data_IF_143728515884
#
_entry.id   IF_143728515884
#
_cell.length_a   1.000
_cell.length_b   1.000
_cell.length_c   1.000
_cell.angle_alpha   90.00
_cell.angle_beta   90.00
_cell.angle_gamma   90.00
#
_symmetry.space_group_name_H-M   'P 1'
#
loop_
_entity.id
_entity.type
_entity.pdbx_description
1 polymer ?
#
# COMPACT_ATOMS: atom_id res chain seq x y z
N UNK A 1 -31.64 -26.36 -1.53
CA UNK A 1 -30.48 -26.39 0.15
C UNK A 1 -29.05 -25.90 -0.91
N UNK A 2 -28.82 -27.05 -1.31
CA UNK A 2 -27.20 -26.91 -1.62
C UNK A 2 -26.66 -26.37 -3.01
N UNK A 3 -27.60 -25.58 -4.18
CA UNK A 3 -27.46 -24.55 -4.64
C UNK A 3 -26.92 -23.03 -3.85
N UNK A 4 -28.09 -22.71 -3.07
CA UNK A 4 -27.64 -22.03 -1.92
C UNK A 4 -26.47 -21.70 -1.26
N UNK A 5 -26.23 -22.94 -0.86
CA UNK A 5 -25.15 -23.57 0.16
C UNK A 5 -23.84 -23.10 -1.23
N UNK A 6 -23.65 -23.28 -2.12
CA UNK A 6 -22.70 -23.28 -3.03
C UNK A 6 -22.53 -21.58 -3.15
N UNK A 7 -23.94 -20.79 -3.49
CA UNK A 7 -23.76 -19.16 -3.80
C UNK A 7 -23.01 -18.10 -2.64
N UNK A 8 -23.40 -19.07 -1.16
CA UNK A 8 -23.28 -18.28 -0.12
C UNK A 8 -21.42 -18.34 -0.12
N UNK A 9 -21.22 -19.45 -0.02
CA UNK A 9 -19.87 -19.88 -0.36
C UNK A 9 -19.29 -19.13 -1.13
N UNK A 10 -20.03 -18.43 -2.10
CA UNK A 10 -19.12 -17.22 -2.97
C UNK A 10 -18.91 -16.10 -2.41
N UNK A 11 -19.57 -15.66 -1.55
CA UNK A 11 -19.69 -14.50 -0.52
C UNK A 11 -18.74 -14.89 0.51
N UNK A 12 -18.22 -15.81 0.95
CA UNK A 12 -17.04 -15.54 2.07
C UNK A 12 -15.50 -15.03 1.30
N UNK A 13 -15.12 -14.31 2.21
CA UNK A 13 -13.79 -13.45 1.79
C UNK A 13 -12.51 -14.26 1.46
N UNK A 14 -12.02 -14.24 0.66
CA UNK A 14 -10.72 -14.95 0.48
C UNK A 14 -9.74 -15.48 1.13
N UNK A 15 -9.57 -13.91 1.62
CA UNK A 15 -7.97 -14.08 2.81
C UNK A 15 -8.35 -12.63 3.60
N UNK A 16 -7.61 -12.91 4.71
CA UNK A 16 -7.72 -11.46 5.74
C UNK A 16 -6.75 -10.99 5.93
N UNK A 17 -6.59 -8.89 5.59
CA UNK A 17 -5.28 -8.64 5.43
C UNK A 17 -5.85 -7.76 6.78
N UNK A 18 -4.59 -7.51 7.63
CA UNK A 18 -4.05 -6.58 8.86
C UNK A 18 -3.39 -5.20 7.66
N UNK A 19 -3.98 -4.03 8.16
CA UNK A 19 -3.89 -3.24 7.47
C UNK A 19 -3.57 -2.40 8.70
N UNK A 20 -2.13 -1.86 8.68
CA UNK A 20 -1.34 -0.83 9.74
C UNK A 20 -0.66 0.48 8.79
N UNK A 21 -1.72 1.46 8.94
CA UNK A 21 -1.61 2.67 8.40
C UNK A 21 -1.69 3.60 9.55
N UNK A 22 -1.67 4.95 8.63
CA UNK A 22 -2.95 6.33 9.28
C UNK A 22 -4.22 6.66 8.58
N UNK A 23 -4.89 7.11 9.14
CA UNK A 23 -6.50 7.11 8.46
C UNK A 23 -6.11 8.80 7.83
N UNK A 24 -7.17 8.48 6.78
CA UNK A 24 -6.97 9.75 6.16
C UNK A 24 -8.77 10.18 6.26
N UNK A 25 -9.01 11.46 6.50
CA UNK A 25 -10.50 11.71 6.76
C UNK A 25 -11.04 12.01 5.70
N UNK A 26 -10.43 12.25 4.47
CA UNK A 26 -11.06 12.59 3.12
C UNK A 26 -11.38 10.97 2.44
N UNK A 27 -11.00 9.75 2.91
CA UNK A 27 -11.51 8.92 2.63
C UNK A 27 -10.70 8.40 1.16
N UNK A 28 -9.82 9.20 0.15
CA UNK A 28 -9.04 8.86 -0.63
C UNK A 28 -7.46 8.05 -0.30
N UNK A 29 -7.35 8.01 0.43
CA UNK A 29 -6.02 7.52 0.66
C UNK A 29 -5.92 6.43 1.82
N UNK A 30 -4.51 6.09 2.84
CA UNK A 30 -4.74 5.67 4.34
C UNK A 30 -5.68 4.32 4.05
N UNK A 31 -5.88 4.24 5.53
CA UNK A 31 -6.75 2.86 6.02
C UNK A 31 -8.01 2.72 5.06
N UNK A 32 -8.98 4.01 5.18
CA UNK A 32 -9.93 4.40 3.82
C UNK A 32 -9.58 3.85 2.86
N UNK A 33 -8.65 4.07 1.98
CA UNK A 33 -7.99 3.14 0.85
C UNK A 33 -7.96 2.11 0.63
N UNK A 34 -7.49 1.45 1.47
CA UNK A 34 -6.88 0.14 1.87
C UNK A 34 -8.19 -0.82 2.13
N UNK A 35 -8.84 0.21 3.11
CA UNK A 35 -10.31 -1.33 3.46
C UNK A 35 -11.28 -1.19 1.95
N UNK A 36 -11.31 -0.14 1.20
CA UNK A 36 -11.74 0.18 0.23
C UNK A 36 -11.47 -1.33 -0.75
N UNK A 37 -10.08 -0.94 -0.86
CA UNK A 37 -9.25 -1.73 -2.16
C UNK A 37 -9.45 -3.64 -1.95
N UNK A 38 -9.05 -3.73 -0.42
CA UNK A 38 -9.32 -5.55 -0.18
C UNK A 38 -10.88 -5.77 0.25
N UNK A 39 -11.77 -4.87 0.58
CA UNK A 39 -12.92 -5.26 0.43
C UNK A 39 -13.62 -5.54 -1.61
N UNK A 40 -13.13 -4.81 -2.38
CA UNK A 40 -13.30 -4.35 -3.46
C UNK A 40 -12.50 -5.63 -4.41
N UNK A 41 -11.96 -6.24 -3.48
CA UNK A 41 -10.54 -7.90 -4.19
C UNK A 41 -11.38 -8.74 -3.72
N UNK A 42 -12.43 -8.34 -2.76
CA UNK A 42 -13.11 -9.59 -2.21
C UNK A 42 -12.70 -10.41 -0.98
N UNK A 43 -11.69 -9.67 -0.53
CA UNK A 43 -10.99 -10.38 1.38
C UNK A 43 -11.80 -9.24 2.36
N UNK A 44 -11.37 -9.93 3.42
CA UNK A 44 -11.38 -8.94 4.41
C UNK A 44 -10.37 -8.31 5.22
N UNK A 45 -10.63 -6.95 5.88
CA UNK A 45 -9.69 -6.14 5.79
C UNK A 45 -9.64 -5.65 7.63
N UNK A 46 -9.06 -5.99 8.17
CA UNK A 46 -8.68 -5.64 9.65
C UNK A 46 -7.61 -4.69 9.76
N UNK A 47 -7.68 -3.65 10.81
CA UNK A 47 -6.68 -2.34 10.94
C UNK A 47 -6.19 -2.34 11.98
N UNK A 48 -5.02 -1.67 11.88
CA UNK A 48 -4.41 -1.08 13.61
C UNK A 48 -3.78 0.30 12.70
N UNK A 49 -4.42 1.60 13.81
CA UNK A 49 -4.40 2.88 13.26
C UNK A 49 -3.17 3.69 14.04
N UNK A 50 -2.30 4.01 13.02
CA UNK A 50 -1.02 5.03 13.24
C UNK A 50 -1.12 5.99 13.63
N UNK A 51 -1.82 6.73 13.22
CA UNK A 51 -2.48 8.38 13.35
C UNK A 51 -4.10 8.30 12.80
N UNK A 52 -4.46 9.93 13.04
CA UNK A 52 -5.16 10.17 12.56
C UNK A 52 -5.01 11.55 11.94
N UNK A 53 -5.29 11.91 10.38
CA UNK A 53 -5.37 12.81 10.01
C UNK A 53 -6.95 13.94 9.44
N UNK A 54 -6.26 15.32 9.75
CA UNK A 54 -7.14 16.46 9.26
C UNK A 54 -6.66 16.26 7.79
N UNK A 55 -7.47 15.96 6.80
CA UNK A 55 -7.04 15.75 5.54
C UNK A 55 -8.34 16.04 4.63
N UNK A 56 -8.60 16.69 3.26
CA UNK A 56 -8.67 16.91 2.06
C UNK A 56 -7.94 16.65 1.59
N UNK A 57 -8.46 16.77 -0.20
CA UNK A 57 -7.97 16.98 -1.57
C UNK A 57 -6.67 17.71 -1.96
N UNK A 58 -7.29 18.62 -1.02
CA UNK A 58 -6.10 20.31 -1.33
C UNK A 58 -5.14 19.75 0.06
N UNK A 59 -5.15 19.32 0.87
CA UNK A 59 -3.86 18.63 2.05
C UNK A 59 -4.16 18.39 2.93
N UNK A 60 -3.33 18.20 4.12
CA UNK A 60 -3.03 17.89 5.27
C UNK A 60 -3.03 18.80 6.16
N UNK A 61 -4.38 19.55 7.29
CA UNK A 61 -4.04 20.29 7.91
C UNK A 61 -3.54 19.73 9.44
N UNK A 62 -3.36 18.27 9.68
CA UNK A 62 -2.64 18.07 11.16
C UNK A 62 -2.78 16.55 11.47
N UNK A 63 -1.82 16.31 11.93
CA UNK A 63 -1.47 14.74 12.14
C UNK A 63 -1.77 14.35 13.57
N UNK A 64 -2.79 13.50 13.78
CA UNK A 64 -2.48 13.51 15.35
C UNK A 64 -2.34 11.68 15.41
N UNK A 65 -1.22 11.56 16.28
CA UNK A 65 -0.27 10.37 16.47
C UNK A 65 -1.33 9.36 17.33
N UNK A 66 -1.03 8.21 17.14
CA UNK A 66 -1.41 7.04 17.78
C UNK A 66 -0.39 6.82 18.84
N UNK A 67 -0.35 6.73 20.59
CA UNK A 67 0.29 6.17 21.09
C UNK A 67 0.86 4.54 20.71
N UNK A 68 2.47 4.91 20.46
CA UNK A 68 3.14 3.21 19.92
C UNK A 68 2.83 2.14 20.44
N UNK A 69 2.48 1.92 22.40
CA UNK A 69 1.70 1.59 22.94
C UNK A 69 0.07 0.68 22.41
N UNK A 70 -0.21 1.67 21.98
CA UNK A 70 -1.67 1.19 21.75
C UNK A 70 -1.55 1.00 20.37
N UNK A 71 -0.51 1.28 19.29
CA UNK A 71 -0.52 0.46 18.18
C UNK A 71 -0.17 -1.10 18.21
N UNK A 72 0.79 -1.29 19.11
CA UNK A 72 0.90 -2.84 18.54
C UNK A 72 -0.14 -3.58 19.74
N UNK A 73 -0.97 -2.96 20.78
CA UNK A 73 -2.19 -3.42 20.85
C UNK A 73 -3.02 -4.20 20.12
N UNK A 74 -3.46 -2.77 19.10
CA UNK A 74 -4.29 -3.41 18.03
C UNK A 74 -3.82 -4.54 16.91
N UNK A 75 -2.37 -4.41 16.39
CA UNK A 75 -1.93 -5.29 16.18
C UNK A 75 -1.87 -6.46 16.91
N UNK A 76 -1.23 -6.96 18.06
CA UNK A 76 -1.44 -8.01 18.61
C UNK A 76 -2.91 -8.79 18.80
N UNK A 77 -3.46 -7.96 19.87
CA UNK A 77 -5.37 -7.93 20.18
C UNK A 77 -6.17 -8.57 19.34
N UNK A 78 -6.19 -7.92 17.70
CA UNK A 78 -6.87 -8.35 16.60
C UNK A 78 -6.14 -9.49 15.77
N UNK A 79 -5.02 -9.59 15.78
CA UNK A 79 -3.79 -10.89 15.33
C UNK A 79 -4.43 -12.51 15.75
N UNK A 80 -4.43 -12.22 17.53
CA UNK A 80 -4.44 -13.57 18.26
C UNK A 80 -5.82 -13.83 18.27
N UNK A 81 -7.06 -12.57 17.76
CA UNK A 81 -8.36 -13.56 17.59
C UNK A 81 -8.07 -13.92 16.03
N UNK A 82 -8.08 -13.22 15.07
CA UNK A 82 -7.99 -13.00 13.32
C UNK A 82 -7.11 -13.00 13.19
N UNK A 83 -6.86 -14.35 12.78
CA UNK A 83 -5.06 -14.55 12.20
C UNK A 83 -5.22 -13.72 11.27
N UNK A 84 -4.31 -13.13 10.45
CA UNK A 84 -3.88 -12.33 9.34
C UNK A 84 -3.40 -13.38 8.68
N UNK A 85 -3.66 -13.48 6.67
CA UNK A 85 -3.20 -14.26 5.75
C UNK A 85 -1.61 -13.27 5.03
N UNK A 86 -2.54 -11.87 5.32
CA UNK A 86 -1.01 -10.97 4.99
C UNK A 86 -1.10 -9.55 5.71
N UNK A 87 0.05 -8.79 5.56
CA UNK A 87 -0.20 -7.56 6.43
C UNK A 87 0.29 -6.53 5.61
N UNK A 88 -0.60 -5.23 4.95
CA UNK A 88 -0.12 -4.24 4.54
C UNK A 88 0.25 -2.90 5.49
N UNK A 89 1.09 -2.56 5.34
CA UNK A 89 1.90 -1.82 6.14
C UNK A 89 2.04 -0.07 5.17
N UNK A 90 1.64 0.78 5.60
CA UNK A 90 1.55 2.01 5.13
C UNK A 90 2.08 3.04 6.33
N UNK A 91 1.78 4.01 6.49
CA UNK A 91 2.50 5.02 7.05
C UNK A 91 2.83 4.95 8.50
N UNK A 92 4.22 4.96 8.86
CA UNK A 92 4.73 5.29 10.13
C UNK A 92 5.40 6.49 10.49
N UNK A 93 4.72 7.53 10.92
CA UNK A 93 4.78 8.54 11.09
C UNK A 93 6.47 9.09 12.37
N UNK A 94 6.88 8.05 13.21
CA UNK A 94 7.89 8.16 13.79
C UNK A 94 8.53 6.85 14.17
N UNK A 95 9.99 6.83 14.62
CA UNK A 95 10.58 5.81 14.65
C UNK A 95 10.30 5.22 16.26
N UNK A 96 9.69 5.56 17.02
CA UNK A 96 9.09 4.98 17.82
C UNK A 96 7.70 3.77 17.69
N UNK A 97 6.78 4.37 16.60
CA UNK A 97 5.91 3.73 15.88
C UNK A 97 6.22 2.47 15.06
N UNK A 98 7.48 2.94 14.23
CA UNK A 98 8.19 1.84 13.75
C UNK A 98 8.84 0.63 14.47
N UNK A 99 9.23 0.68 15.88
CA UNK A 99 10.13 0.09 16.84
C UNK A 99 8.57 -0.61 17.46
N UNK A 100 7.90 -0.27 17.80
CA UNK A 100 6.78 -0.89 18.15
C UNK A 100 5.99 -1.65 16.86
N UNK A 101 6.13 -1.21 15.55
CA UNK A 101 5.50 -2.42 14.85
C UNK A 101 6.21 -3.34 14.28
N UNK A 102 7.45 -3.04 14.55
CA UNK A 102 8.37 -4.43 14.67
C UNK A 102 8.51 -5.25 15.38
N UNK A 103 8.70 -4.59 16.70
CA UNK A 103 8.09 -5.69 18.07
C UNK A 103 6.78 -6.58 17.37
N UNK A 104 5.71 -6.04 17.23
CA UNK A 104 4.61 -6.86 16.80
C UNK A 104 4.64 -7.59 15.98
N UNK A 105 5.12 -7.21 15.35
CA UNK A 105 5.67 -8.51 13.89
C UNK A 105 6.19 -10.02 14.30
N UNK A 106 7.38 -9.32 14.86
CA UNK A 106 7.91 -10.54 15.52
C UNK A 106 7.21 -11.79 16.26
N UNK A 107 6.28 -10.96 16.65
CA UNK A 107 5.94 -11.93 17.57
C UNK A 107 4.12 -13.23 17.19
N UNK A 108 3.78 -11.83 15.91
CA UNK A 108 2.02 -12.46 15.46
C UNK A 108 2.96 -12.95 14.48
N UNK A 109 4.41 -13.58 13.30
CA UNK A 109 5.07 -14.11 12.86
C UNK A 109 4.07 -14.67 11.57
N UNK A 110 3.97 -13.54 11.17
CA UNK A 110 3.06 -13.36 9.42
C UNK A 110 4.29 -13.14 8.86
N UNK A 111 4.49 -14.12 7.43
CA UNK A 111 5.38 -14.00 6.73
C UNK A 111 4.83 -12.81 5.61
N UNK A 112 4.26 -12.68 4.85
CA UNK A 112 3.22 -11.97 4.05
C UNK A 112 3.11 -10.82 4.42
N UNK A 113 4.38 -9.71 4.14
CA UNK A 113 4.13 -8.14 4.91
C UNK A 113 4.36 -7.61 3.37
N UNK A 114 3.64 -6.91 3.32
CA UNK A 114 4.09 -5.59 2.18
C UNK A 114 4.32 -4.40 2.72
N UNK A 115 5.14 -3.80 2.27
CA UNK A 115 5.78 -2.07 3.22
C UNK A 115 5.27 -1.18 2.26
N UNK A 116 4.46 0.18 2.07
CA UNK A 116 4.38 0.99 1.28
C UNK A 116 4.92 2.03 2.28
N UNK A 117 6.19 2.45 1.61
CA UNK A 117 7.42 3.54 3.02
C UNK A 117 6.56 5.15 2.64
N UNK A 118 5.48 5.32 2.89
CA UNK A 118 4.79 6.67 2.91
C UNK A 118 5.84 7.43 3.67
N UNK A 119 5.95 8.82 3.00
CA UNK A 119 6.87 9.54 3.70
C UNK A 119 6.37 11.43 3.21
N UNK A 120 5.69 11.25 2.18
CA UNK A 120 5.23 12.51 1.57
C UNK A 120 4.08 12.00 1.47
N UNK A 121 3.32 12.91 1.79
CA UNK A 121 1.59 13.11 1.72
C UNK A 121 1.60 13.60 0.11
N UNK A 122 0.26 13.76 -0.52
CA UNK A 122 0.12 14.22 -2.10
C UNK A 122 0.14 15.66 -2.34
N UNK A 123 -0.17 16.22 -1.01
CA UNK A 123 -0.04 17.71 -0.85
C UNK A 123 1.14 18.16 -0.08
N UNK A 124 2.51 17.31 -0.27
CA UNK A 124 3.71 17.91 -0.67
C UNK A 124 4.20 17.64 1.66
N UNK A 125 3.19 17.43 2.20
CA UNK A 125 3.22 17.56 3.80
C UNK A 125 4.17 16.35 4.09
N UNK A 126 5.15 16.56 4.29
CA UNK A 126 5.74 15.48 5.38
C UNK A 126 5.42 14.09 6.37
N UNK A 127 5.18 13.20 6.48
CA UNK A 127 4.60 12.51 6.88
C UNK A 127 5.69 11.38 8.01
N UNK A 128 7.18 11.98 7.49
CA UNK A 128 7.88 11.06 8.63
C UNK A 128 9.11 11.66 9.02
N UNK A 129 9.60 11.55 10.74
CA UNK A 129 10.83 11.90 10.48
C UNK A 129 12.03 11.21 10.15
N UNK A 130 13.08 11.99 10.29
CA UNK A 130 14.13 11.40 9.44
C UNK A 130 15.03 9.89 10.42
N UNK A 131 14.79 10.03 11.83
CA UNK A 131 15.33 8.79 12.00
C UNK A 131 14.41 7.75 12.06
N UNK A 132 12.86 8.43 11.93
CA UNK A 132 12.08 7.04 11.29
C UNK A 132 12.57 6.48 9.99
N UNK A 133 12.79 6.96 9.12
CA UNK A 133 13.39 7.10 7.52
C UNK A 133 14.74 5.80 8.07
N UNK A 134 15.19 6.36 8.81
CA UNK A 134 17.09 5.61 9.35
C UNK A 134 16.34 4.33 9.69
N UNK A 135 15.49 3.86 10.49
CA UNK A 135 15.21 2.59 11.14
C UNK A 135 14.44 2.02 10.12
N UNK A 136 13.75 2.54 8.97
CA UNK A 136 12.85 1.80 8.17
C UNK A 136 14.11 0.83 7.59
N UNK A 137 14.54 2.23 6.62
CA UNK A 137 15.98 1.28 6.20
C UNK A 137 17.15 0.07 6.93
N UNK A 138 17.03 0.27 7.80
CA UNK A 138 17.80 -0.42 8.58
C UNK A 138 17.75 -1.51 9.21
N UNK A 139 16.17 -1.58 9.36
CA UNK A 139 15.69 -2.68 9.96
C UNK A 139 14.05 -2.88 9.40
N UNK A 140 13.23 -2.60 9.27
CA UNK A 140 11.91 -2.93 8.89
C UNK A 140 12.17 -3.41 7.49
N UNK A 141 12.55 -2.67 6.48
CA UNK A 141 12.92 -3.47 5.09
C UNK A 141 13.04 -4.84 5.13
N UNK A 142 14.16 -5.34 6.03
CA UNK A 142 14.47 -6.45 6.13
C UNK A 142 13.35 -7.64 6.69
N UNK A 143 12.61 -7.36 7.08
CA UNK A 143 11.11 -8.06 7.84
C UNK A 143 9.98 -8.62 6.58
N UNK A 144 10.08 -7.67 5.67
CA UNK A 144 8.79 -7.22 5.11
C UNK A 144 8.89 -7.95 3.36
N UNK A 145 8.42 -9.58 2.93
CA UNK A 145 8.45 -9.37 1.70
C UNK A 145 8.39 -8.54 0.47
N UNK A 146 7.96 -7.86 0.34
CA UNK A 146 8.30 -6.46 -0.37
C UNK A 146 7.93 -5.04 -0.49
N UNK A 147 8.78 -4.16 -0.51
CA UNK A 147 8.94 -2.62 -0.28
C UNK A 147 8.24 -1.99 -1.59
N UNK A 148 7.42 -1.40 -1.62
CA UNK A 148 6.44 -0.43 -2.88
C UNK A 148 6.89 1.25 -2.86
N UNK A 149 8.31 1.98 -3.17
CA UNK A 149 8.36 2.78 -3.12
C UNK A 149 8.05 3.62 -4.53
N UNK A 150 7.44 4.97 -4.13
CA UNK A 150 7.73 5.67 -5.26
C UNK A 150 9.14 6.09 -5.71
N UNK A 151 8.68 7.09 -6.36
CA UNK A 151 10.19 7.77 -7.04
C UNK A 151 10.87 8.86 -5.88
N UNK A 152 10.25 9.73 -5.57
CA UNK A 152 10.58 10.08 -4.69
C UNK A 152 10.92 9.80 -3.00
N UNK A 153 10.40 8.54 -2.43
CA UNK A 153 10.39 7.75 -1.41
C UNK A 153 12.03 6.49 -1.82
N UNK A 154 11.94 6.24 -3.08
CA UNK A 154 13.02 5.28 -3.40
C UNK A 154 13.93 6.31 -3.60
N UNK A 155 14.46 7.73 -3.95
CA UNK A 155 15.51 8.47 -3.75
C UNK A 155 16.16 8.68 -2.80
N UNK A 156 15.31 9.32 -1.66
CA UNK A 156 15.17 9.16 -0.52
C UNK A 156 15.89 8.14 0.65
N UNK A 157 15.20 6.82 0.43
CA UNK A 157 15.74 5.70 0.76
C UNK A 157 17.16 5.60 0.13
N UNK A 158 17.53 5.41 -0.72
CA UNK A 158 18.97 5.42 -1.38
C UNK A 158 19.76 6.11 -1.64
N UNK A 159 19.49 7.74 -1.57
CA UNK A 159 20.27 8.93 -2.06
C UNK A 159 20.65 8.73 -3.12
N UNK A 160 19.85 8.34 -3.72
CA UNK A 160 20.33 8.45 -5.52
C UNK A 160 18.80 9.17 -6.67
N UNK A 161 20.09 9.99 -7.33
CA UNK A 161 18.79 10.71 -7.99
C UNK A 161 17.87 9.75 -9.34
N UNK A 162 16.95 9.70 -9.53
CA UNK A 162 16.22 8.77 -10.18
C UNK A 162 15.68 9.61 -11.20
N UNK A 163 16.00 9.75 -13.02
CA UNK A 163 15.59 10.02 -13.96
C UNK A 163 15.03 9.46 -15.27
N UNK A 164 15.27 8.03 -14.99
CA UNK A 164 14.99 7.25 -16.17
C UNK A 164 15.07 5.45 -15.44
N UNK A 165 14.31 4.32 -16.50
CA UNK A 165 14.39 3.54 -16.19
C UNK A 165 15.88 2.84 -15.22
N UNK A 166 16.67 2.99 -15.79
CA UNK A 166 17.90 2.53 -14.95
C UNK A 166 18.44 3.10 -14.05
N UNK A 167 18.21 4.06 -13.64
CA UNK A 167 18.12 4.58 -12.42
C UNK A 167 17.39 3.87 -11.30
N UNK A 168 16.24 3.49 -11.69
CA UNK A 168 15.01 2.66 -11.19
C UNK A 168 15.83 1.49 -10.70
N UNK A 169 16.39 0.53 -12.04
CA UNK A 169 16.65 -0.52 -11.00
C UNK A 169 17.84 -0.53 -10.63
N UNK A 170 18.49 0.80 -10.94
CA UNK A 170 19.99 1.27 -9.91
C UNK A 170 19.43 1.42 -8.24
N UNK A 171 18.56 2.09 -8.05
CA UNK A 171 17.91 2.55 -7.10
C UNK A 171 17.72 1.40 -6.54
N UNK A 172 16.26 -0.07 -7.02
CA UNK A 172 16.09 -1.17 -6.60
C UNK A 172 17.78 -1.94 -5.78
N UNK A 173 18.57 -2.23 -6.77
CA UNK A 173 19.43 -3.04 -6.39
C UNK A 173 19.94 -2.46 -5.06
N UNK A 174 20.48 -1.22 -4.74
CA UNK A 174 20.58 -0.78 -3.40
C UNK A 174 20.08 -1.32 -2.73
N UNK A 175 18.28 -1.00 -2.86
CA UNK A 175 17.64 -1.55 -1.66
C UNK A 175 17.78 -3.01 -1.10
N UNK A 176 17.76 -4.08 -2.26
CA UNK A 176 17.80 -5.38 -1.96
C UNK A 176 19.06 -5.39 -1.58
N UNK A 177 20.67 -4.69 -1.58
CA UNK A 177 21.96 -4.86 -1.09
C UNK A 177 21.62 -4.02 0.26
N UNK A 178 20.76 -3.31 0.45
CA UNK A 178 20.41 -3.03 2.09
C UNK A 178 19.45 -3.77 2.49
N UNK A 179 18.92 -5.27 1.98
CA UNK A 179 18.23 -6.22 2.90
C UNK A 179 16.87 -6.27 2.44
N UNK A 180 16.45 -5.78 1.24
CA UNK A 180 14.99 -5.79 0.78
C UNK A 180 15.28 -7.20 0.07
N UNK A 181 13.75 -7.69 0.38
CA UNK A 181 13.78 -9.07 -0.53
C UNK A 181 13.60 -9.07 -1.65
N UNK A 182 12.34 -8.33 -1.75
CA UNK A 182 11.68 -7.72 -3.23
C UNK A 182 11.53 -6.21 -2.87
N UNK A 183 11.71 -5.80 -4.41
CA UNK A 183 11.52 -4.05 -4.80
C UNK A 183 10.62 -3.96 -5.79
N UNK A 184 9.08 -2.96 -5.60
CA UNK A 184 8.71 -2.75 -6.47
C UNK A 184 8.69 -1.35 -6.59
N UNK A 185 9.30 -0.52 -7.46
CA UNK A 185 9.37 0.90 -7.91
C UNK A 185 8.15 1.18 -8.83
N UNK A 186 7.58 2.35 -8.30
CA UNK A 186 6.20 3.24 -8.82
C UNK A 186 6.59 4.48 -10.32
N UNK A 187 6.90 4.12 -11.51
CA UNK A 187 7.35 4.92 -11.98
C UNK A 187 6.28 6.45 -12.59
N UNK A 188 5.30 5.87 -11.70
CA UNK A 188 3.88 7.20 -11.60
C UNK A 188 4.94 8.37 -12.28
N UNK A 189 5.98 9.37 -11.92
CA UNK A 189 6.55 10.24 -10.99
C UNK A 189 7.46 10.90 -12.35
N UNK A 190 8.18 9.67 -13.40
CA UNK A 190 9.07 10.31 -14.41
C UNK A 190 7.73 10.42 -15.57
N UNK A 191 8.03 11.63 -16.35
CA UNK A 191 7.68 12.33 -17.05
C UNK A 191 7.60 11.20 -18.43
N UNK A 192 6.56 10.68 -18.61
CA UNK A 192 6.60 9.80 -20.07
C UNK A 192 5.43 9.48 -20.07
N UNK A 193 5.27 9.25 -21.77
CA UNK A 193 3.27 8.71 -22.32
C UNK A 193 3.56 7.35 -21.61
N UNK A 194 4.49 6.57 -21.56
CA UNK A 194 4.30 4.70 -20.94
C UNK A 194 4.74 5.03 -19.57
N UNK A 195 3.89 4.85 -17.99
CA UNK A 195 4.51 4.76 -17.23
C UNK A 195 4.97 3.17 -17.07
N UNK A 196 6.34 3.23 -16.05
CA UNK A 196 6.83 2.11 -16.02
C UNK A 196 7.20 1.78 -14.75
N UNK A 197 6.33 0.55 -14.34
CA UNK A 197 6.49 0.09 -13.00
C UNK A 197 7.71 -1.18 -13.02
N UNK A 198 8.76 -1.30 -12.01
CA UNK A 198 10.00 -1.77 -12.02
C UNK A 198 9.90 -2.81 -10.72
N UNK A 199 9.66 -4.17 -10.97
CA UNK A 199 10.13 -5.19 -9.69
C UNK A 199 11.69 -5.92 -9.97
N UNK A 200 11.98 -5.80 -8.91
CA UNK A 200 13.54 -6.65 -8.21
C UNK A 200 13.29 -7.48 -7.61
N UNK A 201 13.92 -8.73 -7.85
CA UNK A 201 14.70 -9.47 -6.69
C UNK A 201 15.78 -9.91 -6.96
N UNK A 202 16.69 -10.69 -6.29
CA UNK A 202 17.85 -11.40 -6.25
C UNK A 202 18.15 -11.93 -7.96
N UNK A 203 17.04 -12.88 -8.21
CA UNK A 203 16.83 -13.40 -9.38
C UNK A 203 16.50 -12.79 -10.67
N UNK A 204 15.44 -11.64 -10.66
CA UNK A 204 14.62 -11.01 -12.01
C UNK A 204 14.73 -9.97 -11.63
N UNK A 205 14.45 -9.36 -13.01
CA UNK A 205 13.95 -8.06 -13.11
C UNK A 205 12.52 -8.29 -13.95
N UNK A 206 11.72 -7.23 -13.34
CA UNK A 206 10.57 -7.36 -14.62
C UNK A 206 9.81 -6.21 -14.55
N UNK A 207 9.52 -5.45 -15.49
CA UNK A 207 8.80 -4.40 -15.72
C UNK A 207 7.37 -4.03 -16.54
N UNK A 208 6.24 -3.53 -15.37
CA UNK A 208 5.08 -3.54 -16.10
C UNK A 208 4.54 -2.39 -16.53
N UNK A 209 4.52 -2.24 -18.09
CA UNK A 209 3.89 -1.00 -19.11
C UNK A 209 2.73 -0.94 -18.74
N UNK A 210 2.63 0.65 -18.43
CA UNK A 210 0.97 1.14 -18.69
C UNK A 210 1.10 2.37 -19.79
N UNK A 211 -0.04 3.03 -20.30
CA UNK A 211 -0.15 4.10 -21.00
C UNK A 211 -0.72 4.74 -19.91
N UNK A 212 0.10 6.32 -20.03
CA UNK A 212 -0.02 7.43 -18.87
C UNK A 212 -1.82 7.79 -18.82
N UNK A 213 -2.39 8.11 -17.48
CA UNK A 213 -3.85 7.91 -17.72
C UNK A 213 -3.57 9.47 -16.96
N UNK A 214 -3.56 10.98 -17.93
CA UNK A 214 -3.71 11.94 -17.77
C UNK A 214 -5.20 12.68 -16.88
N UNK A 215 -5.03 12.36 -15.59
CA UNK A 215 -5.72 12.99 -14.23
C UNK A 215 -5.28 13.63 -13.01
N UNK A 216 -6.06 14.96 -12.67
CA UNK A 216 -5.73 14.66 -11.40
C UNK A 216 -5.95 14.20 -10.16
N UNK A 217 -7.15 12.99 -10.42
CA UNK A 217 -7.47 11.88 -9.06
C UNK A 217 -6.54 11.38 -9.13
N UNK A 218 -5.48 11.25 -8.43
CA UNK A 218 -4.47 10.11 -8.22
C UNK A 218 -4.40 10.13 -6.27
N UNK A 219 -5.38 10.44 -6.10
CA UNK A 219 -5.27 10.32 -4.56
C UNK A 219 -5.61 9.16 -4.04
N UNK A 220 -4.61 8.52 -3.29
CA UNK A 220 -4.70 7.03 -2.56
C UNK A 220 -3.86 5.84 -3.68
N UNK A 221 -3.55 6.43 -4.98
CA UNK A 221 -3.01 5.28 -5.81
C UNK A 221 -1.92 4.79 -5.25
N UNK A 222 -0.84 4.58 -4.44
CA UNK A 222 -0.07 4.16 -3.96
C UNK A 222 -0.28 3.04 -2.74
N UNK A 223 -1.47 4.19 -1.99
CA UNK A 223 -2.07 2.72 -0.83
C UNK A 223 -3.08 1.36 -1.27
N UNK A 224 -3.96 2.02 -2.60
CA UNK A 224 -4.32 0.98 -3.49
C UNK A 224 -3.71 0.06 -4.02
N UNK A 225 -2.36 0.34 -4.33
CA UNK A 225 -1.92 -0.44 -5.08
C UNK A 225 -0.83 -1.67 -4.05
N UNK A 226 -0.48 -1.10 -2.92
CA UNK A 226 0.00 -1.82 -2.20
C UNK A 226 -1.09 -2.91 -1.17
N UNK A 227 -2.12 -2.40 -0.97
CA UNK A 227 -3.12 -2.79 -0.57
C UNK A 227 -3.53 -4.22 -1.61
N UNK A 228 -3.65 -4.01 -2.79
CA UNK A 228 -3.96 -4.79 -3.68
C UNK A 228 -3.15 -5.92 -4.07
N UNK A 229 -1.69 -5.52 -3.76
CA UNK A 229 -0.63 -6.53 -4.07
C UNK A 229 -0.50 -7.43 -2.51
N UNK A 230 -0.69 -6.83 -1.72
CA UNK A 230 -1.10 -7.61 -0.26
C UNK A 230 -2.37 -8.84 -0.49
N UNK A 231 -3.39 -7.93 -0.91
CA UNK A 231 -4.38 -9.18 -1.31
C UNK A 231 -4.55 -10.29 -2.33
N UNK A 232 -3.97 -9.72 -3.70
CA UNK A 232 -3.57 -11.24 -4.42
C UNK A 232 -2.47 -11.88 -3.70
N UNK A 233 -1.68 -11.40 -3.18
CA UNK A 233 -0.64 -12.23 -2.49
C UNK A 233 -1.20 -12.77 -1.29
N UNK A 234 -2.08 -12.84 -0.10
CA UNK A 234 -2.51 -13.72 0.43
C UNK A 234 -3.72 -14.38 -0.01
N UNK A 235 -3.95 -13.87 -1.73
CA UNK A 235 -4.67 -15.34 -1.91
C UNK A 235 -3.85 -16.23 -2.77
N UNK A 236 -3.04 -16.29 -2.73
CA UNK A 236 -1.75 -17.28 -2.66
C UNK A 236 -1.29 -17.11 -4.18
N UNK A 237 -1.28 -16.30 -5.26
CA UNK A 237 -0.40 -15.34 -6.12
C UNK A 237 1.22 -14.90 -5.45
N UNK A 238 1.88 -15.21 -6.40
CA UNK A 238 3.14 -15.28 -6.92
C UNK A 238 3.17 -13.30 -6.32
N UNK A 239 4.48 -12.65 -5.65
CA UNK A 239 4.26 -11.45 -5.75
C UNK A 239 4.26 -10.66 -7.09
N UNK A 240 5.27 -10.74 -8.04
CA UNK A 240 5.27 -10.63 -9.15
C UNK A 240 4.13 -10.61 -9.89
N UNK A 241 3.10 -12.01 -9.91
CA UNK A 241 1.23 -11.55 -10.38
C UNK A 241 0.91 -11.03 -9.59
N UNK A 242 1.24 -11.04 -8.49
CA UNK A 242 0.27 -9.59 -7.54
C UNK A 242 0.24 -8.37 -8.00
N UNK A 243 1.51 -7.62 -8.26
CA UNK A 243 1.98 -6.62 -8.69
C UNK A 243 1.26 -6.25 -9.92
N UNK A 244 1.50 -7.15 -10.92
CA UNK A 244 0.71 -7.35 -11.98
C UNK A 244 -0.75 -7.07 -11.91
N UNK A 245 -1.45 -7.80 -11.47
CA UNK A 245 -2.92 -7.84 -10.90
C UNK A 245 -3.08 -6.11 -10.25
N UNK A 246 -2.40 -5.85 -9.60
CA UNK A 246 -2.36 -4.78 -8.24
C UNK A 246 -2.47 -3.31 -9.43
N UNK A 247 -1.33 -3.57 -10.44
CA UNK A 247 -1.23 -2.25 -11.40
C UNK A 247 -2.34 -2.18 -12.14
N UNK A 248 -3.13 -3.32 -12.77
CA UNK A 248 -4.27 -3.14 -13.54
C UNK A 248 -5.50 -2.73 -12.91
N UNK A 249 -5.75 -3.23 -11.36
CA UNK A 249 -6.86 -2.90 -10.81
C UNK A 249 -6.84 -1.40 -10.29
N UNK A 250 -5.63 -0.93 -9.95
CA UNK A 250 -4.86 0.78 -9.48
C UNK A 250 -5.57 1.76 -11.16
N UNK A 251 -5.08 0.98 -12.38
CA UNK A 251 -5.19 1.93 -13.92
C UNK A 251 -6.75 2.04 -14.16
N UNK A 252 -7.50 0.95 -13.49
CA UNK A 252 -9.11 1.13 -13.91
C UNK A 252 -9.84 1.90 -12.59
N UNK A 253 -9.30 1.77 -11.69
CA UNK A 253 -9.71 2.82 -10.32
C UNK A 253 -8.97 4.36 -10.96
N UNK A 254 -8.29 4.79 -11.57
CA UNK A 254 -7.84 5.89 -11.92
C UNK A 254 -8.93 6.58 -13.26
N UNK A 255 -8.98 5.48 -14.50
CA UNK A 255 -9.99 5.72 -15.78
C UNK A 255 -11.15 6.41 -15.20
N UNK A 256 -11.75 5.50 -14.04
CA UNK A 256 -13.01 5.29 -13.64
C UNK A 256 -13.34 6.52 -12.54
N UNK A 257 -13.18 7.88 -13.26
CA UNK A 257 -12.83 9.10 -12.39
C UNK A 257 -14.03 9.68 -11.65
N UNK A 258 -14.01 9.97 -10.47
CA UNK A 258 -14.84 10.41 -9.55
C UNK A 258 -15.07 12.01 -9.68
N UNK A 259 -13.92 12.80 -9.53
CA UNK A 259 -14.04 14.37 -9.80
C UNK A 259 -14.55 15.13 -8.67
N UNK A 260 -14.16 14.24 -7.67
CA UNK A 260 -14.48 14.64 -5.93
C UNK A 260 -13.26 15.77 -5.30
N UNK A 261 -13.69 16.77 -4.81
CA UNK A 261 -13.23 17.54 -4.11
C UNK A 261 -12.32 18.69 -5.51
N UNK A 262 -11.69 19.77 -4.79
CA UNK A 262 -10.50 20.72 -5.73
C UNK A 262 -9.71 20.69 -5.98
N UNK A 263 -8.69 19.64 -5.48
CA UNK A 263 -7.76 19.35 -5.21
C UNK A 263 -7.22 17.84 -5.91
N UNK A 264 -6.41 17.20 -5.49
CA UNK A 264 -5.90 15.82 -5.69
C UNK A 264 -7.30 14.65 -5.75
N UNK A 265 -8.36 14.37 -6.66
CA UNK A 265 -9.62 13.91 -6.02
C UNK A 265 -8.96 12.53 -5.98
N UNK A 266 -10.00 11.46 -5.24
CA UNK A 266 -9.35 10.29 -4.70
C UNK A 266 -10.21 9.52 -6.43
N UNK A 267 -9.35 8.37 -6.37
CA UNK A 267 -9.80 7.21 -7.40
C UNK A 267 -10.98 6.21 -7.29
N UNK A 268 -11.43 5.94 -7.84
CA UNK A 268 -12.64 4.82 -8.21
C UNK A 268 -12.57 3.19 -7.71
N UNK A 269 -12.42 3.69 -6.02
CA UNK A 269 -12.29 1.97 -5.51
C UNK A 269 -13.26 0.53 -6.21
N UNK A 270 -14.32 1.50 -7.06
CA UNK A 270 -15.40 0.38 -7.18
C UNK A 270 -15.42 -0.34 -8.73
N UNK A 271 -14.52 0.70 -9.41
CA UNK A 271 -14.09 -0.04 -10.65
C UNK A 271 -14.18 -1.14 -10.93
N UNK A 272 -13.75 -2.18 -9.79
CA UNK A 272 -14.01 -3.87 -10.48
C UNK A 272 -15.03 -4.66 -9.11
N UNK A 273 -16.02 -3.35 -8.91
CA UNK A 273 -17.18 -4.14 -8.23
C UNK A 273 -18.47 -4.64 -9.40
N UNK A 274 -19.13 -5.56 -9.55
CA UNK A 274 -20.12 -5.96 -10.60
C UNK A 274 -21.36 -5.88 -9.15
N UNK A 275 -21.80 -4.50 -9.32
CA UNK A 275 -23.30 -4.62 -8.17
C UNK A 275 -24.42 -5.04 -8.93
N UNK A 276 -24.72 -6.05 -8.22
CA UNK A 276 -26.33 -6.76 -8.78
C UNK A 276 -27.35 -5.68 -9.34
N UNK A 277 -27.81 -5.66 -10.42
CA UNK A 277 -28.64 -5.00 -11.11
C UNK A 277 -30.17 -4.68 -9.92
N UNK A 278 -30.13 -5.29 -9.13
CA UNK A 278 -31.27 -5.30 -8.23
C UNK A 278 -30.59 -4.16 -7.23
N UNK A 279 -29.98 -3.60 -7.04
CA UNK A 279 -29.59 -2.89 -6.24
C UNK A 279 -29.18 -1.46 -6.84
N UNK A 280 -29.29 -1.02 -7.72
CA UNK A 280 -29.21 -0.25 -8.85
C UNK A 280 -30.36 0.75 -9.04
#
# INVERSE_FOLDING_TARGET
MILLRKELNKLKPKSKILIIAGSDSSGGAGIQADIKTVTALGSYAMTAITAVTIQNTTGVKLIVPIEPKKISDQIEFTSKDIRPDAIKIGMLHSSNVIKSVIHSLDHIKIKKIILDPVMIAKGGAKLIDDKAIQLLKNELIKKVSLITPNIPEAEILTNTKIKNKEDMIFAASILINLGANNVFIKGGHLDSKVVQDIFVNKKEIFIIKNKRITTSNTHGTGCTLSSAISTFFACGKTLKKSCELATKYVNNSIRSNLNYGKGHGPINHLSSIIIDKKFR
#
